data_IF_462921748763
#
_entry.id   IF_462921748763
#
_cell.length_a   1.000
_cell.length_b   1.000
_cell.length_c   1.000
_cell.angle_alpha   90.00
_cell.angle_beta   90.00
_cell.angle_gamma   90.00
#
_symmetry.space_group_name_H-M   'P 1'
#
loop_
_entity.id
_entity.type
_entity.pdbx_description
1 polymer ?
#
# COMPACT_ATOMS: atom_id res chain seq x y z
N UNK A 1 28.10 7.09 18.10
CA UNK A 1 26.86 7.26 17.82
C UNK A 1 26.61 7.91 16.58
N UNK A 2 27.64 8.39 15.82
CA UNK A 2 27.12 9.13 14.07
C UNK A 2 27.23 7.42 13.42
N UNK A 3 28.15 6.60 13.47
CA UNK A 3 28.24 5.11 12.89
C UNK A 3 27.16 4.56 12.41
N UNK A 4 25.81 4.33 13.82
CA UNK A 4 24.58 3.64 13.84
C UNK A 4 23.89 4.46 12.95
N UNK A 5 23.98 5.92 13.16
CA UNK A 5 22.75 6.85 12.49
C UNK A 5 23.23 6.57 10.90
N UNK A 6 24.31 6.62 10.44
CA UNK A 6 24.78 6.25 8.79
C UNK A 6 24.11 4.68 8.84
N UNK A 7 24.35 3.89 9.04
CA UNK A 7 23.88 2.21 9.36
C UNK A 7 22.38 2.27 9.13
N UNK A 8 21.78 3.01 9.62
CA UNK A 8 20.24 2.90 10.07
C UNK A 8 19.50 4.04 9.09
N UNK A 9 20.00 5.06 8.29
CA UNK A 9 19.85 5.51 7.68
C UNK A 9 19.86 4.98 6.00
N UNK A 10 20.65 3.79 5.87
CA UNK A 10 21.42 3.02 4.74
C UNK A 10 20.61 1.96 4.61
N UNK A 11 20.23 1.57 5.87
CA UNK A 11 19.13 0.35 6.13
C UNK A 11 17.94 1.02 5.99
N UNK A 12 17.46 2.26 6.34
CA UNK A 12 16.10 2.56 5.92
C UNK A 12 15.83 3.04 4.69
N UNK A 13 16.69 3.79 3.85
CA UNK A 13 16.77 4.21 1.80
C UNK A 13 16.72 2.41 1.73
N UNK A 14 17.64 1.20 1.97
CA UNK A 14 17.31 0.18 1.13
C UNK A 14 15.76 -0.40 1.18
N UNK A 15 15.31 -0.36 2.39
CA UNK A 15 13.56 -0.44 2.74
C UNK A 15 12.74 0.10 1.85
N UNK A 16 12.82 1.65 1.95
CA UNK A 16 12.15 2.35 0.99
C UNK A 16 12.14 2.00 -0.49
N UNK A 17 13.45 1.65 -0.96
CA UNK A 17 13.99 1.43 -2.34
C UNK A 17 13.44 -0.06 -2.58
N UNK A 18 13.22 -0.94 -1.72
CA UNK A 18 12.58 -2.26 -2.30
C UNK A 18 11.76 -2.31 -1.84
N UNK A 19 10.24 -1.62 -0.95
CA UNK A 19 9.43 -1.69 -0.90
C UNK A 19 8.18 -0.83 -1.00
N UNK A 20 8.84 0.46 -1.21
CA UNK A 20 8.19 2.03 -1.64
C UNK A 20 8.40 2.70 -2.72
N UNK A 21 9.30 1.95 -3.89
CA UNK A 21 9.47 2.71 -5.25
C UNK A 21 8.47 2.19 -6.32
N UNK A 22 8.09 2.64 -7.22
CA UNK A 22 6.49 2.48 -7.82
C UNK A 22 7.33 1.02 -8.70
N UNK A 23 6.67 0.27 -8.80
CA UNK A 23 7.22 -0.74 -9.21
C UNK A 23 7.23 -0.71 -10.84
N UNK A 24 7.67 -1.69 -11.45
CA UNK A 24 8.36 -1.69 -12.65
C UNK A 24 7.13 -1.54 -13.61
N UNK A 25 6.98 -0.86 -14.82
CA UNK A 25 5.83 -1.19 -15.08
C UNK A 25 5.44 -2.55 -15.79
N UNK A 26 6.22 -3.54 -15.86
CA UNK A 26 6.10 -4.80 -16.32
C UNK A 26 5.14 -5.67 -14.82
N UNK A 27 5.42 -5.21 -13.66
CA UNK A 27 4.98 -5.87 -13.05
C UNK A 27 3.50 -4.98 -12.95
N UNK A 28 2.64 -4.48 -13.85
CA UNK A 28 1.87 -3.83 -13.79
C UNK A 28 0.36 -4.97 -13.81
N UNK A 29 0.73 -5.35 -15.14
CA UNK A 29 -0.50 -6.49 -15.63
C UNK A 29 -0.66 -7.63 -15.03
N UNK A 30 0.84 -8.20 -14.24
CA UNK A 30 0.59 -9.14 -13.17
C UNK A 30 -0.32 -8.68 -11.66
N UNK A 31 -0.47 -7.26 -11.38
CA UNK A 31 -0.79 -6.86 -10.27
C UNK A 31 -2.62 -6.66 -10.32
N UNK A 32 -2.91 -6.16 -11.65
CA UNK A 32 -4.24 -6.61 -12.36
C UNK A 32 -4.82 -7.69 -12.58
N UNK A 33 -3.94 -8.96 -12.77
CA UNK A 33 -4.28 -9.98 -13.24
C UNK A 33 -5.16 -10.74 -11.56
N UNK A 34 -3.81 -10.30 -10.75
CA UNK A 34 -4.49 -10.48 -9.22
C UNK A 34 -5.73 -9.93 -9.08
N UNK A 35 -5.75 -8.83 -9.08
CA UNK A 35 -7.25 -7.91 -8.50
C UNK A 35 -8.40 -8.33 -9.84
N UNK A 36 -8.02 -8.88 -11.10
CA UNK A 36 -9.38 -9.68 -11.80
C UNK A 36 -9.72 -10.62 -10.75
N UNK A 37 -8.80 -11.83 -10.44
CA UNK A 37 -9.05 -13.03 -9.60
C UNK A 37 -9.81 -13.01 -8.49
N UNK A 38 -9.58 -11.84 -7.66
CA UNK A 38 -10.12 -11.34 -6.04
C UNK A 38 -11.45 -11.15 -6.60
N UNK A 39 -12.03 -10.25 -7.87
CA UNK A 39 -13.35 -9.39 -7.84
C UNK A 39 -14.06 -10.47 -8.82
N UNK A 40 -13.61 -11.41 -9.61
CA UNK A 40 -14.09 -13.24 -10.14
C UNK A 40 -14.32 -14.03 -8.58
N UNK A 41 -14.12 -13.77 -7.91
CA UNK A 41 -14.16 -14.63 -6.57
C UNK A 41 -14.91 -13.97 -5.82
N UNK A 42 -15.63 -12.69 -5.41
CA UNK A 42 -16.23 -12.08 -4.68
C UNK A 42 -17.23 -12.70 -4.88
N UNK A 43 -18.39 -12.72 -6.29
CA UNK A 43 -19.69 -13.24 -6.14
C UNK A 43 -19.44 -14.50 -6.04
N UNK A 44 -18.74 -15.46 -5.80
CA UNK A 44 -19.07 -16.34 -5.19
C UNK A 44 -18.96 -17.33 -4.36
N UNK A 45 -18.76 -15.97 -3.40
CA UNK A 45 -18.88 -16.41 -1.73
C UNK A 45 -17.95 -17.06 -1.41
N UNK A 46 -17.20 -17.65 -1.83
CA UNK A 46 -15.76 -18.15 -1.65
C UNK A 46 -14.93 -17.54 -0.33
N UNK A 47 -15.27 -16.71 0.33
CA UNK A 47 -14.44 -16.37 1.43
C UNK A 47 -14.76 -16.87 2.33
N UNK A 48 -15.90 -18.15 2.74
CA UNK A 48 -15.68 -19.07 4.31
C UNK A 48 -14.88 -19.48 4.21
N UNK A 49 -13.59 -19.95 3.87
CA UNK A 49 -12.69 -20.23 4.36
C UNK A 49 -11.09 -19.47 4.81
N UNK A 50 -11.61 -17.80 4.61
CA UNK A 50 -10.88 -17.35 4.90
C UNK A 50 -10.98 -17.73 6.42
N UNK A 51 -9.26 -17.27 7.23
CA UNK A 51 -9.18 -17.54 8.83
C UNK A 51 -9.93 -15.50 9.25
N UNK A 52 -9.75 -15.64 10.64
CA UNK A 52 -10.61 -14.03 10.74
C UNK A 52 -9.18 -13.20 10.69
N UNK A 53 -7.81 -13.58 11.26
CA UNK A 53 -6.62 -13.69 10.81
C UNK A 53 -6.09 -12.81 9.23
N UNK A 54 -6.40 -13.63 8.36
CA UNK A 54 -6.36 -13.01 7.00
C UNK A 54 -7.15 -11.98 6.78
N UNK A 55 -8.55 -12.03 7.39
CA UNK A 55 -9.10 -11.27 6.81
C UNK A 55 -9.04 -9.85 7.47
N UNK A 56 -8.58 -9.40 8.57
CA UNK A 56 -8.13 -8.67 9.42
C UNK A 56 -6.58 -7.76 8.61
N UNK A 57 -6.12 -8.78 8.33
CA UNK A 57 -4.79 -8.46 7.83
C UNK A 57 -4.80 -7.67 6.30
N UNK A 58 -5.66 -8.00 5.51
CA UNK A 58 -6.29 -7.64 4.43
C UNK A 58 -6.83 -6.38 4.41
N UNK A 59 -7.52 -5.96 5.78
CA UNK A 59 -8.34 -5.09 5.88
C UNK A 59 -7.46 -4.17 6.29
N UNK A 60 -6.81 -3.90 6.93
CA UNK A 60 -5.47 -3.16 7.37
C UNK A 60 -4.50 -2.97 6.11
N UNK A 61 -4.43 -3.81 5.23
CA UNK A 61 -3.51 -3.53 4.16
C UNK A 61 -4.37 -2.55 3.52
N UNK A 62 -5.87 -2.53 2.93
CA UNK A 62 -6.71 -1.90 2.32
C UNK A 62 -6.89 -0.24 2.94
N UNK A 63 -7.01 -0.58 4.28
CA UNK A 63 -7.25 0.88 4.78
C UNK A 63 -5.26 1.56 4.85
N UNK A 64 -4.60 1.16 5.22
CA UNK A 64 -3.33 1.72 4.64
C UNK A 64 -3.14 2.17 3.54
N UNK A 65 -3.59 1.45 2.23
CA UNK A 65 -3.55 1.75 0.62
C UNK A 65 -4.80 2.84 0.62
N UNK A 66 -5.66 3.10 1.57
CA UNK A 66 -6.61 4.15 1.56
C UNK A 66 -6.25 5.24 1.97
N UNK A 67 -5.48 5.37 3.45
CA UNK A 67 -4.54 6.34 3.63
C UNK A 67 -3.44 6.64 2.79
N UNK A 68 -3.12 6.34 1.86
CA UNK A 68 -1.83 6.70 0.68
C UNK A 68 -2.60 7.48 -0.39
N UNK A 69 -3.91 7.61 -0.56
CA UNK A 69 -4.86 7.81 -1.59
C UNK A 69 -5.18 9.09 -0.48
N UNK A 70 -5.30 9.86 0.29
CA UNK A 70 -5.83 10.71 1.11
C UNK A 70 -4.24 11.46 1.46
N UNK A 71 -3.35 11.01 1.34
CA UNK A 71 -1.93 11.69 0.89
C UNK A 71 -1.52 12.46 -0.10
N UNK A 72 -2.05 11.74 -0.95
CA UNK A 72 -2.12 11.97 -2.62
C UNK A 72 -3.05 13.37 -3.02
N UNK A 73 -4.30 13.08 -2.41
CA UNK A 73 -5.17 14.11 -2.14
C UNK A 73 -4.55 15.50 -1.92
N UNK A 74 -4.14 15.75 -0.27
CA UNK A 74 -2.75 16.47 0.30
C UNK A 74 -2.35 17.23 -0.55
N UNK A 75 -1.57 16.83 -1.22
CA UNK A 75 -0.79 16.76 -2.04
C UNK A 75 -1.12 17.49 -3.02
N UNK A 76 -2.15 17.52 -3.90
CA UNK A 76 -2.90 18.24 -4.89
C UNK A 76 -3.22 19.26 -4.51
N UNK A 77 -3.64 19.55 -2.91
CA UNK A 77 -3.85 20.48 -2.76
C UNK A 77 -3.34 21.22 -2.06
N UNK A 78 -1.95 20.91 -1.49
CA UNK A 78 -1.14 21.46 -1.13
C UNK A 78 -1.42 22.15 0.13
N UNK A 79 -2.44 21.63 1.22
CA UNK A 79 -2.98 22.15 2.17
C UNK A 79 -3.34 20.79 3.42
N UNK A 80 -2.51 20.89 4.36
CA UNK A 80 -3.00 20.04 5.66
C UNK A 80 -4.11 19.50 6.34
N UNK A 81 -5.18 20.82 6.17
CA UNK A 81 -6.19 21.14 7.07
C UNK A 81 -7.06 21.97 5.45
N UNK A 82 -8.04 21.83 5.54
CA UNK A 82 -9.63 22.37 4.75
C UNK A 82 -8.79 22.70 3.14
N UNK A 83 -10.27 23.53 2.32
CA UNK A 83 -10.04 24.13 1.19
C UNK A 83 -9.37 25.64 1.82
N UNK A 84 -8.67 25.50 1.17
CA UNK A 84 -8.17 27.21 1.03
C UNK A 84 -9.15 28.16 0.43
N UNK A 85 -10.10 28.81 1.30
CA UNK A 85 -11.32 29.43 0.74
C UNK A 85 -11.27 31.33 0.50
#
# INVERSE_FOLDING_TARGET
MAQIVCNLAEKALELVNAALLPPTPAEIPTATQSLKKIVKSAPTCNFKPLTVKEALLNGLVATEVWMRFDVGEIIVRHGIIGYNV
#
